data_IF_085611504246
#
_entry.id   IF_085611504246
#
_cell.length_a   1.000
_cell.length_b   1.000
_cell.length_c   1.000
_cell.angle_alpha   90.00
_cell.angle_beta   90.00
_cell.angle_gamma   90.00
#
_symmetry.space_group_name_H-M   'P 1'
#
loop_
_entity.id
_entity.type
_entity.pdbx_description
1 polymer ?
#
# COMPACT_ATOMS: atom_id res chain seq x y z
N UNK A 1 37.69 -28.35 -4.36
CA UNK A 1 38.15 -27.31 -3.58
C UNK A 1 37.97 -27.41 -2.41
N UNK A 2 38.50 -27.11 -1.35
CA UNK A 2 38.60 -26.84 -0.01
C UNK A 2 38.86 -25.28 0.73
N UNK A 3 38.51 -24.60 1.13
CA UNK A 3 39.34 -23.28 2.12
C UNK A 3 40.12 -23.58 3.20
N UNK A 4 40.96 -22.54 3.34
CA UNK A 4 42.12 -22.85 4.23
C UNK A 4 41.76 -22.79 5.61
N UNK A 5 41.66 -23.37 6.93
CA UNK A 5 41.24 -23.12 7.95
C UNK A 5 42.36 -22.22 8.49
N UNK A 6 41.28 -21.29 8.93
CA UNK A 6 42.32 -20.31 9.73
C UNK A 6 42.04 -18.73 9.02
N UNK A 7 41.49 -18.81 7.59
CA UNK A 7 41.36 -17.62 6.86
C UNK A 7 40.76 -16.84 7.85
N UNK A 8 40.77 -15.56 6.79
CA UNK A 8 39.87 -14.12 7.88
C UNK A 8 38.27 -14.20 6.80
N UNK A 9 37.27 -14.99 6.80
CA UNK A 9 36.57 -14.95 6.10
C UNK A 9 35.08 -13.60 6.27
N UNK A 10 35.41 -13.03 7.35
CA UNK A 10 34.78 -12.17 7.92
C UNK A 10 34.78 -10.38 7.05
N UNK A 11 36.40 -10.55 6.68
CA UNK A 11 37.02 -9.43 6.24
C UNK A 11 36.58 -9.25 4.80
N UNK A 12 36.65 -10.66 4.14
CA UNK A 12 36.40 -11.08 2.55
C UNK A 12 35.12 -11.23 2.56
N UNK A 13 33.80 -11.75 3.00
CA UNK A 13 32.77 -11.00 3.36
C UNK A 13 32.17 -9.78 2.91
N UNK A 14 32.77 -9.02 4.24
CA UNK A 14 32.12 -7.32 4.67
C UNK A 14 32.57 -6.93 2.89
N UNK A 15 33.88 -6.64 2.70
CA UNK A 15 34.61 -6.04 1.11
C UNK A 15 33.30 -6.96 0.29
N UNK A 16 33.08 -7.82 0.04
CA UNK A 16 32.50 -8.92 -1.07
C UNK A 16 30.91 -8.19 -0.88
N UNK A 17 30.39 -7.69 -0.23
CA UNK A 17 29.00 -6.97 -0.17
C UNK A 17 29.18 -5.78 0.11
N UNK A 18 29.86 -5.09 0.42
CA UNK A 18 30.32 -3.55 0.52
C UNK A 18 30.36 -2.71 -0.58
N UNK A 19 31.35 -3.81 -1.88
CA UNK A 19 32.10 -3.17 -2.54
C UNK A 19 30.48 -3.08 -3.94
N UNK A 20 29.92 -4.26 -4.26
CA UNK A 20 29.04 -3.86 -5.36
C UNK A 20 27.81 -3.44 -4.90
N UNK A 21 27.28 -2.69 -3.27
CA UNK A 21 26.22 -2.30 -2.83
C UNK A 21 26.80 -0.81 -3.45
N UNK A 22 27.65 -0.42 -3.64
CA UNK A 22 27.84 1.34 -3.78
C UNK A 22 27.59 1.39 -5.57
N UNK A 23 28.13 0.09 -6.31
CA UNK A 23 27.63 0.35 -7.44
C UNK A 23 26.74 0.09 -7.85
N UNK A 24 25.79 -0.66 -7.05
CA UNK A 24 24.23 -1.16 -7.57
C UNK A 24 23.40 0.11 -7.01
N UNK A 25 24.11 1.36 -6.45
CA UNK A 25 23.16 2.82 -5.91
C UNK A 25 23.01 3.69 -7.25
N UNK A 26 24.13 3.59 -8.04
CA UNK A 26 23.72 4.51 -9.41
C UNK A 26 23.15 4.14 -10.76
N UNK A 27 22.32 2.70 -10.13
CA UNK A 27 21.47 1.70 -11.68
C UNK A 27 20.43 1.56 -11.21
N UNK A 28 19.67 2.36 -10.18
CA UNK A 28 18.50 1.97 -9.95
C UNK A 28 17.14 2.60 -10.26
N UNK A 29 17.53 3.75 -11.08
CA UNK A 29 16.15 4.53 -12.05
C UNK A 29 15.71 3.61 -13.16
N UNK A 30 16.28 2.67 -13.32
CA UNK A 30 15.97 2.21 -14.88
C UNK A 30 15.81 0.68 -14.72
N UNK A 31 14.69 0.24 -13.72
CA UNK A 31 14.10 -1.35 -13.53
C UNK A 31 12.64 -0.71 -14.67
N UNK A 32 12.80 -0.96 -15.80
CA UNK A 32 11.64 -0.65 -16.64
C UNK A 32 10.87 -1.82 -16.65
N UNK A 33 9.95 -1.80 -16.80
CA UNK A 33 8.65 -2.87 -16.85
C UNK A 33 7.66 -3.25 -15.51
N UNK A 34 7.52 -2.96 -14.37
CA UNK A 34 6.65 -2.82 -13.51
C UNK A 34 6.22 -1.47 -12.99
N UNK A 35 4.91 -2.14 -13.12
CA UNK A 35 3.98 -0.42 -12.81
C UNK A 35 4.12 0.53 -11.29
N UNK A 36 4.64 1.18 -11.87
CA UNK A 36 4.25 2.38 -10.40
C UNK A 36 4.72 2.45 -9.43
N UNK A 37 5.37 1.94 -8.71
CA UNK A 37 5.96 1.66 -7.50
C UNK A 37 7.48 1.86 -7.47
N UNK A 38 7.64 3.15 -6.90
CA UNK A 38 9.11 3.93 -6.21
C UNK A 38 9.43 3.39 -5.16
N UNK A 39 10.13 2.18 -4.99
CA UNK A 39 11.11 1.25 -3.97
C UNK A 39 12.73 2.21 -4.01
N UNK A 40 12.45 2.28 -2.65
CA UNK A 40 14.09 2.59 -1.94
C UNK A 40 15.09 1.65 -2.71
N UNK A 41 16.22 1.40 -2.94
CA UNK A 41 16.91 0.66 -3.36
C UNK A 41 18.37 1.36 -3.71
N UNK A 42 19.20 0.41 -3.74
CA UNK A 42 20.58 0.66 -3.34
C UNK A 42 21.07 1.02 -1.80
N UNK A 43 22.47 1.65 -1.57
CA UNK A 43 22.78 2.17 -0.02
C UNK A 43 21.75 2.76 0.27
N UNK A 44 20.33 3.60 0.02
CA UNK A 44 19.73 4.23 1.36
C UNK A 44 19.19 2.68 1.90
N UNK A 45 19.00 1.64 0.61
CA UNK A 45 18.17 0.65 1.43
C UNK A 45 18.86 -0.51 2.25
N UNK A 46 20.04 -0.27 1.63
CA UNK A 46 21.28 -1.50 2.33
C UNK A 46 21.25 -0.80 3.87
N UNK A 47 21.55 0.32 3.80
CA UNK A 47 21.29 1.31 5.19
C UNK A 47 20.03 0.94 6.45
N UNK A 48 18.89 1.43 6.08
CA UNK A 48 17.60 0.75 6.03
C UNK A 48 17.97 -0.98 6.89
N UNK A 49 18.13 -1.69 5.89
CA UNK A 49 18.17 -3.01 6.35
C UNK A 49 19.40 -3.57 7.72
N UNK A 50 20.46 -2.77 7.54
CA UNK A 50 21.55 -3.16 8.50
C UNK A 50 21.12 -2.58 10.01
N UNK A 51 20.45 -1.19 9.48
CA UNK A 51 20.36 -0.68 10.86
C UNK A 51 19.07 -1.41 11.56
N UNK A 52 18.38 -2.16 11.14
CA UNK A 52 17.10 -2.35 11.54
C UNK A 52 16.09 -1.41 11.68
N UNK A 53 15.83 -0.78 10.68
CA UNK A 53 15.41 0.81 11.13
C UNK A 53 13.70 0.20 11.45
N UNK A 54 12.70 1.12 12.20
CA UNK A 54 11.41 0.73 12.46
C UNK A 54 10.70 1.28 11.58
N UNK A 55 11.51 2.15 10.44
CA UNK A 55 10.27 3.12 9.45
C UNK A 55 11.47 3.60 8.51
N UNK A 56 11.08 2.03 7.33
CA UNK A 56 11.59 2.11 6.11
C UNK A 56 10.88 3.43 5.35
N UNK A 57 11.36 3.97 4.19
CA UNK A 57 10.75 4.86 3.46
C UNK A 57 9.60 4.61 2.60
N UNK A 58 9.93 3.32 1.68
CA UNK A 58 8.97 2.67 1.46
C UNK A 58 8.78 1.34 1.09
N UNK A 59 8.00 1.46 2.71
CA UNK A 59 7.32 -0.19 2.95
C UNK A 59 6.77 -0.84 1.21
N UNK A 60 7.16 -2.21 1.65
CA UNK A 60 6.19 -2.69 0.34
C UNK A 60 6.15 -4.24 1.06
N UNK A 61 5.08 -5.20 0.33
CA UNK A 61 4.19 -5.96 0.70
C UNK A 61 3.93 -6.75 -0.14
N UNK A 62 4.27 -8.19 -0.77
CA UNK A 62 4.02 -8.47 -2.22
C UNK A 62 2.66 -9.85 -1.68
N UNK A 63 1.85 -9.85 -1.75
CA UNK A 63 0.76 -10.46 -1.23
C UNK A 63 0.28 -11.54 -2.32
N UNK A 64 0.57 -12.53 -2.57
CA UNK A 64 -0.13 -13.88 -3.09
C UNK A 64 -1.92 -14.21 -3.07
N UNK A 65 -2.15 -14.43 -4.07
CA UNK A 65 -3.73 -14.93 -3.62
C UNK A 65 -3.94 -16.69 -4.04
N UNK A 66 -4.75 -17.21 -3.07
CA UNK A 66 -4.91 -18.31 -3.44
C UNK A 66 -4.89 -19.07 -4.52
N UNK A 67 -4.88 -20.27 -4.92
CA UNK A 67 -4.92 -20.78 -6.46
C UNK A 67 -6.40 -21.05 -6.96
N UNK A 68 -7.61 -21.35 -5.59
CA UNK A 68 -8.80 -20.61 -6.48
C UNK A 68 -9.43 -19.58 -7.11
N UNK A 69 -8.83 -18.85 -6.33
CA UNK A 69 -9.09 -16.92 -6.18
C UNK A 69 -8.14 -16.36 -7.47
N UNK A 70 -7.32 -17.25 -7.38
CA UNK A 70 -6.01 -16.29 -8.55
C UNK A 70 -6.64 -16.64 -9.91
N UNK A 71 -7.16 -17.11 -10.19
CA UNK A 71 -7.74 -17.67 -11.50
C UNK A 71 -8.69 -16.43 -12.46
N UNK A 72 -8.87 -15.98 -11.78
CA UNK A 72 -10.51 -14.85 -12.37
C UNK A 72 -10.27 -13.20 -11.93
N UNK A 73 -10.02 -12.63 -12.94
CA UNK A 73 -10.03 -11.17 -12.43
C UNK A 73 -11.08 -10.96 -11.49
N UNK A 74 -12.40 -11.31 -11.73
CA UNK A 74 -13.21 -10.44 -10.49
C UNK A 74 -12.93 -11.15 -9.21
N UNK A 75 -12.13 -12.05 -8.73
CA UNK A 75 -12.38 -12.46 -7.76
C UNK A 75 -10.77 -11.63 -7.05
N UNK A 76 -10.12 -11.56 -7.92
CA UNK A 76 -8.63 -11.09 -7.44
C UNK A 76 -9.25 -9.41 -7.18
N UNK A 77 -9.73 -8.84 -8.30
CA UNK A 77 -10.32 -7.61 -7.76
C UNK A 77 -11.34 -7.18 -6.26
N UNK A 78 -12.06 -8.47 -5.60
CA UNK A 78 -12.97 -8.65 -4.80
C UNK A 78 -11.45 -8.40 -3.80
N UNK A 79 -10.63 -9.39 -3.51
CA UNK A 79 -9.95 -9.05 -2.65
C UNK A 79 -9.17 -8.28 -2.44
N UNK A 80 -8.35 -7.51 -3.54
CA UNK A 80 -8.08 -5.98 -3.69
C UNK A 80 -8.48 -4.54 -2.97
N UNK A 81 -10.06 -4.96 -3.22
CA UNK A 81 -11.01 -3.89 -2.61
C UNK A 81 -11.06 -4.66 -1.11
N UNK A 82 -11.13 -6.03 -1.03
CA UNK A 82 -11.11 -5.90 0.64
C UNK A 82 -9.80 -5.31 1.58
N UNK A 83 -8.25 -5.22 0.88
CA UNK A 83 -7.36 -4.77 1.60
C UNK A 83 -7.21 -3.91 1.33
N UNK A 84 -7.56 -3.08 0.43
CA UNK A 84 -7.53 -1.32 0.14
C UNK A 84 -8.15 -0.69 1.26
N UNK A 85 -7.05 0.16 2.24
CA UNK A 85 -7.41 1.60 2.99
C UNK A 85 -8.86 2.24 2.62
N UNK A 86 -9.89 1.82 3.05
CA UNK A 86 -10.55 3.21 2.11
C UNK A 86 -11.18 3.88 3.06
N UNK A 87 -11.44 4.99 3.46
CA UNK A 87 -11.60 5.97 4.79
C UNK A 87 -12.99 6.90 4.04
N UNK A 88 -13.87 7.20 5.07
CA UNK A 88 -15.09 7.66 4.43
C UNK A 88 -14.66 9.15 3.39
N UNK A 89 -13.87 9.95 4.47
CA UNK A 89 -13.09 10.64 3.13
C UNK A 89 -12.39 10.91 1.91
N UNK A 90 -12.35 9.26 1.06
CA UNK A 90 -12.34 8.75 0.56
C UNK A 90 -13.16 8.37 -1.03
N UNK A 91 -14.42 8.77 -0.14
CA UNK A 91 -15.66 8.58 -0.99
C UNK A 91 -16.34 9.88 -0.96
N UNK A 92 -16.37 10.13 -0.04
CA UNK A 92 -17.46 11.54 0.30
C UNK A 92 -16.65 12.53 -0.77
N UNK A 93 -17.89 13.32 -1.20
CA UNK A 93 -17.38 14.44 -1.97
C UNK A 93 -17.04 16.08 -0.94
N UNK A 94 -18.12 16.02 -0.23
CA UNK A 94 -18.61 17.18 0.29
C UNK A 94 -19.14 16.33 1.49
N UNK A 95 -19.18 17.19 3.11
CA UNK A 95 -19.52 17.19 4.14
C UNK A 95 -20.07 18.43 4.39
N UNK A 96 -21.72 18.48 4.72
CA UNK A 96 -22.32 19.63 5.26
C UNK A 96 -23.66 19.88 6.23
N UNK A 97 -23.36 20.81 6.78
CA UNK A 97 -24.50 20.71 8.19
C UNK A 97 -25.14 21.85 8.20
N UNK A 98 -26.44 21.29 7.62
CA UNK A 98 -28.03 21.76 7.75
C UNK A 98 -28.51 21.58 9.19
N UNK A 99 -29.60 22.69 9.29
CA UNK A 99 -30.02 22.33 10.35
C UNK A 99 -31.82 22.66 10.10
N UNK A 100 -32.55 21.49 10.36
CA UNK A 100 -33.61 21.37 10.36
C UNK A 100 -34.22 21.07 11.76
N UNK A 101 -35.53 21.84 11.91
CA UNK A 101 -36.13 22.17 13.04
C UNK A 101 -37.30 20.83 12.74
N UNK A 102 -37.64 20.74 11.71
CA UNK A 102 -38.88 19.52 11.50
C UNK A 102 -38.31 18.31 10.94
N UNK A 103 -38.29 17.10 11.83
CA UNK A 103 -38.07 15.92 11.10
C UNK A 103 -38.38 15.02 10.28
N UNK A 104 -39.30 15.83 9.84
CA UNK A 104 -40.49 15.22 8.82
C UNK A 104 -40.02 15.76 7.60
N UNK A 105 -40.12 17.10 7.10
CA UNK A 105 -39.58 17.65 6.31
C UNK A 105 -38.10 17.99 6.29
N UNK A 106 -37.35 18.69 5.16
CA UNK A 106 -36.61 19.03 4.29
C UNK A 106 -35.89 20.48 4.14
N UNK A 107 -35.25 21.53 4.31
CA UNK A 107 -35.04 23.01 4.18
C UNK A 107 -34.33 22.50 2.31
N UNK A 108 -33.91 21.65 2.04
CA UNK A 108 -33.20 20.90 0.48
C UNK A 108 -34.26 20.53 0.13
N UNK A 109 -33.93 20.92 -1.19
CA UNK A 109 -35.46 21.01 -2.21
C UNK A 109 -34.70 19.07 -3.02
N UNK A 110 -33.84 18.95 -2.73
CA UNK A 110 -33.38 17.46 -3.45
C UNK A 110 -33.33 16.57 -2.75
N UNK A 111 -33.76 16.65 -1.79
CA UNK A 111 -33.97 15.51 -0.71
C UNK A 111 -35.59 15.17 -0.48
N UNK A 112 -36.33 16.54 -0.94
CA UNK A 112 -37.87 16.73 -0.11
C UNK A 112 -39.00 14.59 -0.36
N UNK A 113 -38.43 13.89 -1.41
CA UNK A 113 -38.75 13.23 -2.13
C UNK A 113 -38.36 11.72 -1.22
N UNK A 114 -37.09 11.82 -0.69
CA UNK A 114 -36.44 11.09 -0.10
C UNK A 114 -36.88 10.78 1.56
N UNK A 115 -37.19 11.92 2.10
CA UNK A 115 -37.29 12.22 3.89
C UNK A 115 -38.54 11.67 3.48
N UNK A 116 -39.82 12.26 2.43
CA UNK A 116 -41.07 11.78 2.23
C UNK A 116 -41.19 10.11 2.38
N UNK A 117 -40.63 9.36 1.45
CA UNK A 117 -40.59 8.07 1.10
C UNK A 117 -40.19 7.41 2.37
N UNK A 118 -39.29 7.67 3.13
CA UNK A 118 -38.44 7.05 4.26
C UNK A 118 -39.72 6.91 5.55
N UNK A 119 -40.36 8.39 5.66
CA UNK A 119 -41.79 8.44 6.48
C UNK A 119 -42.76 7.17 6.01
N UNK A 120 -42.90 7.16 4.84
CA UNK A 120 -44.46 6.58 3.85
C UNK A 120 -44.22 5.01 4.33
N UNK A 121 -43.00 4.60 4.25
CA UNK A 121 -42.86 3.10 4.38
C UNK A 121 -43.07 2.51 6.41
N UNK A 122 -44.04 1.67 6.36
CA UNK A 122 -44.18 0.91 7.86
C UNK A 122 -43.33 0.36 8.27
N UNK A 123 -43.03 0.68 9.17
CA UNK A 123 -41.75 -0.09 10.50
C UNK A 123 -41.99 -1.48 10.38
#
# INVERSE_FOLDING_TARGET
>A
SLVAPGEMIGCVAAQSIGEPATQMTLNNFHYAGVSAKNVTLGVPRLREIINIAKNIKTPSLSVYLKPDISKTNDQAKNVQCALEYTTLRSVTQATEVWYDPHPMNTIIEEDVDFVKSYYEIPN
#
